data_IF_081006341164
#
_entry.id   IF_081006341164
#
_cell.length_a   1.000
_cell.length_b   1.000
_cell.length_c   1.000
_cell.angle_alpha   90.00
_cell.angle_beta   90.00
_cell.angle_gamma   90.00
#
_symmetry.space_group_name_H-M   'P 1'
#
loop_
_entity.id
_entity.type
_entity.pdbx_description
1 polymer ?
#
# COMPACT_ATOMS: atom_id res chain seq x y z
N UNK A 1 -5.08 12.36 -13.02
CA UNK A 1 -6.68 11.39 -13.15
C UNK A 1 -6.20 12.02 -11.39
N UNK A 2 -7.51 12.68 -10.77
CA UNK A 2 -7.54 12.85 -9.71
C UNK A 2 -8.67 11.54 -8.90
N UNK A 3 -8.48 10.93 -8.47
CA UNK A 3 -9.41 9.87 -7.66
C UNK A 3 -9.20 10.24 -6.15
N UNK A 4 -9.93 10.33 -5.55
CA UNK A 4 -10.11 10.22 -3.79
C UNK A 4 -10.64 9.39 -3.14
N UNK A 5 -9.80 9.09 -2.18
CA UNK A 5 -10.59 8.43 -1.67
C UNK A 5 -11.92 8.09 -1.27
N UNK A 6 -13.15 6.94 -1.61
CA UNK A 6 -14.29 7.23 -1.06
C UNK A 6 -14.24 7.49 0.43
N UNK A 7 -15.25 8.46 0.91
CA UNK A 7 -15.92 8.58 1.96
C UNK A 7 -17.12 7.09 2.56
N UNK A 8 -16.17 5.97 3.02
CA UNK A 8 -16.45 4.28 3.50
C UNK A 8 -16.63 4.75 4.94
N UNK A 9 -17.80 4.30 5.38
CA UNK A 9 -18.12 4.22 6.91
C UNK A 9 -17.05 3.06 7.61
N UNK A 10 -16.74 3.55 8.79
CA UNK A 10 -15.51 2.56 9.59
C UNK A 10 -15.62 1.46 9.51
N UNK A 11 -16.91 1.10 9.54
CA UNK A 11 -17.78 -0.08 9.68
C UNK A 11 -16.96 -1.10 8.67
N UNK A 12 -17.26 -0.42 6.89
CA UNK A 12 -16.97 -1.26 6.21
C UNK A 12 -15.66 -0.68 5.50
N UNK A 13 -14.49 -0.09 6.49
CA UNK A 13 -13.84 0.06 5.67
C UNK A 13 -12.08 -0.90 5.41
N UNK A 14 -12.74 -2.13 6.07
CA UNK A 14 -11.75 -3.04 6.43
C UNK A 14 -12.44 -3.80 5.02
N UNK A 15 -13.70 -4.03 4.25
CA UNK A 15 -14.39 -4.43 2.93
C UNK A 15 -13.70 -3.96 2.06
N UNK A 16 -13.76 -2.55 1.81
CA UNK A 16 -13.49 -1.51 1.21
C UNK A 16 -12.06 -1.71 1.00
N UNK A 17 -10.72 -1.81 1.48
CA UNK A 17 -9.37 -2.15 1.41
C UNK A 17 -9.13 -3.34 1.23
N UNK A 18 -10.02 -4.28 1.67
CA UNK A 18 -9.73 -5.75 0.80
C UNK A 18 -10.46 -5.49 -0.64
N UNK A 19 -11.45 -5.34 -0.97
CA UNK A 19 -11.63 -5.20 -2.43
C UNK A 19 -10.32 -4.44 -2.99
N UNK A 20 -10.40 -3.14 -2.82
CA UNK A 20 -9.32 -2.70 -3.37
C UNK A 20 -8.04 -3.07 -3.76
N UNK A 21 -7.73 -3.68 -2.55
CA UNK A 21 -6.55 -4.70 -2.52
C UNK A 21 -6.35 -5.80 -4.01
N UNK A 22 -7.31 -6.38 -3.19
CA UNK A 22 -7.38 -7.90 -4.39
C UNK A 22 -7.64 -7.09 -6.03
N UNK A 23 -8.12 -5.92 -6.11
CA UNK A 23 -8.20 -5.48 -7.69
C UNK A 23 -6.92 -4.88 -8.07
N UNK A 24 -6.13 -4.02 -7.14
CA UNK A 24 -5.35 -3.21 -7.44
C UNK A 24 -4.01 -3.45 -6.74
N UNK A 25 -3.79 -4.49 -5.84
CA UNK A 25 -2.66 -5.02 -4.76
C UNK A 25 -2.28 -5.80 -5.12
N UNK A 26 -0.96 -6.07 -4.84
CA UNK A 26 -0.17 -7.07 -5.01
C UNK A 26 0.48 -7.63 -3.63
N UNK A 27 1.15 -8.69 -3.57
CA UNK A 27 2.15 -9.29 -2.71
C UNK A 27 3.49 -9.92 -3.12
N UNK A 28 4.42 -9.74 -2.36
CA UNK A 28 5.73 -9.95 -2.78
C UNK A 28 6.58 -10.92 -1.83
N UNK A 29 7.21 -11.97 -1.90
CA UNK A 29 7.76 -12.48 -0.84
C UNK A 29 9.08 -12.69 -1.08
N UNK A 30 10.28 -12.63 -0.52
CA UNK A 30 11.34 -12.76 -0.70
C UNK A 30 12.41 -12.48 0.34
N UNK A 31 13.40 -12.73 -0.24
CA UNK A 31 14.79 -11.99 0.54
C UNK A 31 15.18 -10.47 0.18
N UNK A 32 14.88 -9.64 1.20
CA UNK A 32 15.65 -7.86 1.12
C UNK A 32 16.76 -8.17 1.97
N UNK A 33 17.75 -7.33 1.66
CA UNK A 33 18.94 -6.94 2.02
C UNK A 33 19.97 -7.91 2.06
N UNK A 34 20.28 -8.35 0.95
CA UNK A 34 20.78 -9.92 0.30
C UNK A 34 22.62 -9.92 0.62
N UNK A 35 22.87 -8.49 0.64
CA UNK A 35 24.32 -8.35 0.24
C UNK A 35 24.67 -8.27 2.03
N UNK A 36 23.56 -8.41 3.31
CA UNK A 36 24.24 -8.05 4.25
C UNK A 36 24.94 -9.65 4.71
N UNK A 37 25.60 -9.77 6.09
CA UNK A 37 25.54 -11.26 6.52
C UNK A 37 24.23 -11.31 6.95
N UNK A 38 23.29 -11.03 7.53
CA UNK A 38 22.05 -11.57 8.08
C UNK A 38 21.01 -10.81 6.81
N UNK A 39 20.72 -11.89 5.64
CA UNK A 39 19.40 -11.70 5.18
C UNK A 39 17.92 -11.79 5.72
N UNK A 40 17.14 -11.10 5.04
CA UNK A 40 15.84 -10.69 6.16
C UNK A 40 14.82 -11.71 4.61
N UNK A 41 14.10 -12.57 5.31
CA UNK A 41 13.11 -13.18 4.51
C UNK A 41 11.87 -12.26 4.64
N UNK A 42 11.10 -11.54 3.85
CA UNK A 42 9.64 -10.88 4.63
C UNK A 42 9.05 -10.79 3.43
N UNK A 43 7.76 -10.62 3.63
CA UNK A 43 6.18 -10.57 2.51
C UNK A 43 5.77 -8.99 2.81
N UNK A 44 6.53 -8.31 1.59
CA UNK A 44 5.96 -7.13 1.05
C UNK A 44 4.22 -7.06 0.63
N UNK A 45 3.37 -6.33 1.30
CA UNK A 45 2.20 -6.09 0.41
C UNK A 45 2.26 -4.22 -0.21
N UNK A 46 1.35 -4.43 -1.32
CA UNK A 46 1.42 -2.96 -2.08
C UNK A 46 0.15 -2.87 -2.63
N UNK A 47 -0.47 -1.40 -2.65
CA UNK A 47 -1.68 -0.81 -2.94
C UNK A 47 -1.45 -0.13 -4.69
N UNK A 48 -1.21 -0.57 -5.69
CA UNK A 48 -1.24 0.35 -6.87
C UNK A 48 -2.04 1.83 -7.42
N UNK A 49 -1.78 2.61 -7.26
CA UNK A 49 -2.55 3.74 -8.01
C UNK A 49 -1.91 4.93 -9.07
N UNK A 50 -2.86 5.38 -9.96
CA UNK A 50 -2.56 6.54 -10.84
C UNK A 50 -3.00 7.74 -9.99
N UNK A 51 -3.73 7.80 -8.41
CA UNK A 51 -4.01 8.52 -7.96
C UNK A 51 -2.93 8.92 -6.85
N UNK A 52 -1.89 9.97 -6.94
CA UNK A 52 -1.15 9.35 -5.87
C UNK A 52 -2.00 10.42 -4.52
N UNK A 53 -2.02 11.00 -4.55
CA UNK A 53 -3.16 11.42 -3.40
C UNK A 53 -4.36 10.38 -2.95
N UNK A 54 -5.22 9.50 -3.72
CA UNK A 54 -5.41 8.15 -3.07
C UNK A 54 -4.75 7.79 -1.95
N UNK A 55 -3.81 7.38 -2.58
CA UNK A 55 -2.50 6.64 -1.81
C UNK A 55 -2.31 7.26 -0.39
N UNK A 56 -2.10 8.48 -0.79
CA UNK A 56 -1.67 9.38 0.79
C UNK A 56 -3.01 9.01 1.64
N UNK A 57 -4.30 9.07 1.01
CA UNK A 57 -5.37 9.53 2.01
C UNK A 57 -5.84 7.60 2.58
N UNK A 58 -5.28 6.88 1.60
CA UNK A 58 -5.42 5.45 2.19
C UNK A 58 -4.35 5.07 3.29
N UNK A 59 -3.07 5.65 2.72
CA UNK A 59 -1.99 5.35 4.51
C UNK A 59 -2.63 6.33 5.06
N UNK A 60 -2.99 7.54 5.65
CA UNK A 60 -3.19 8.17 6.77
C UNK A 60 -4.72 7.75 7.34
N UNK A 61 -5.69 6.93 6.65
CA UNK A 61 -6.83 5.75 7.10
C UNK A 61 -6.20 4.72 7.61
N UNK A 62 -5.02 3.70 7.08
CA UNK A 62 -4.57 2.28 7.30
C UNK A 62 -3.72 2.85 8.96
N UNK A 63 -2.80 4.10 9.12
CA UNK A 63 -2.41 4.18 9.56
C UNK A 63 -2.88 4.49 11.10
N UNK A 64 -4.33 4.91 11.14
CA UNK A 64 -5.23 5.12 12.36
C UNK A 64 -6.05 3.96 12.64
N UNK A 65 -6.08 2.86 10.93
CA UNK A 65 -5.92 1.21 12.33
C UNK A 65 -4.88 0.32 12.76
N UNK A 66 -4.22 1.68 13.11
CA UNK A 66 -2.62 0.88 13.37
C UNK A 66 -1.75 0.07 12.72
N UNK A 67 -2.11 -0.21 10.98
CA UNK A 67 -0.88 -0.47 10.43
C UNK A 67 0.75 0.88 9.89
N UNK A 68 1.64 0.44 10.69
CA UNK A 68 2.51 1.22 10.57
C UNK A 68 3.71 0.64 9.22
N UNK A 69 5.05 1.25 9.01
CA UNK A 69 6.40 1.16 8.63
C UNK A 69 5.77 1.16 6.77
N UNK A 70 4.88 1.62 6.82
CA UNK A 70 4.79 1.86 4.79
C UNK A 70 5.28 3.28 4.36
N UNK A 71 5.75 3.06 3.35
CA UNK A 71 5.96 4.41 2.48
C UNK A 71 5.76 3.86 0.91
N UNK A 72 5.37 5.21 0.16
CA UNK A 72 4.71 5.63 -1.13
C UNK A 72 6.20 6.18 -2.06
N UNK A 73 5.79 5.00 -3.06
CA UNK A 73 6.88 5.41 -4.20
C UNK A 73 6.18 5.59 -5.30
N UNK A 74 7.06 6.50 -5.57
CA UNK A 74 6.62 7.36 -7.39
C UNK A 74 7.23 6.44 -8.32
N UNK A 75 6.38 5.91 -9.51
CA UNK A 75 6.95 5.41 -10.67
C UNK A 75 7.45 6.23 -11.33
N UNK A 76 8.46 6.00 -12.59
CA UNK A 76 9.02 6.73 -13.54
C UNK A 76 7.61 6.85 -15.01
N UNK A 77 6.51 6.02 -14.94
CA UNK A 77 5.49 5.98 -15.17
C UNK A 77 4.32 7.00 -14.06
N UNK A 78 2.91 6.86 -14.99
CA UNK A 78 1.91 7.68 -14.42
C UNK A 78 1.33 7.19 -13.03
N UNK A 79 2.08 5.92 -12.66
CA UNK A 79 1.39 5.51 -11.19
C UNK A 79 2.02 6.00 -10.05
N UNK A 80 2.06 5.67 -9.11
CA UNK A 80 2.57 5.26 -7.40
C UNK A 80 2.11 3.85 -6.91
N UNK A 81 3.13 3.56 -5.56
CA UNK A 81 3.04 2.31 -4.94
C UNK A 81 2.67 2.95 -3.43
N UNK A 82 1.82 2.22 -2.63
CA UNK A 82 1.97 2.43 -1.36
C UNK A 82 2.43 0.81 -0.96
N UNK A 83 3.59 0.68 -0.37
CA UNK A 83 4.34 -0.54 0.03
C UNK A 83 4.13 -0.34 1.66
N UNK A 84 4.26 -1.84 1.93
CA UNK A 84 4.38 -2.53 3.39
C UNK A 84 4.93 -3.40 3.56
N UNK A 85 6.08 -3.17 4.40
CA UNK A 85 7.61 -4.53 4.62
C UNK A 85 7.29 -4.90 5.46
#
# INVERSE_FOLDING_TARGET
MNMPLPNVPDEFFADFVRGYFDGDGNVWVGLIHKDRATPMYTIGAVFTSCSRQFLIELQNRLKRCGLKGSCIYKSRHNYSRLQYI
#
